data_IF_798678999210
#
_entry.id   IF_798678999210
#
_cell.length_a   1.000
_cell.length_b   1.000
_cell.length_c   1.000
_cell.angle_alpha   90.00
_cell.angle_beta   90.00
_cell.angle_gamma   90.00
#
_symmetry.space_group_name_H-M   'P 1'
#
loop_
_entity.id
_entity.type
_entity.pdbx_description
1 polymer ?
#
# COMPACT_ATOMS: atom_id res chain seq x y z
N UNK A 1 19.65 17.05 18.19
CA UNK A 1 18.15 17.80 17.42
C UNK A 1 17.69 16.94 16.65
N UNK A 2 16.59 16.79 16.03
CA UNK A 2 15.41 15.75 15.49
C UNK A 2 15.61 16.30 13.99
N UNK A 3 15.32 15.81 12.86
CA UNK A 3 14.78 15.98 11.26
C UNK A 3 13.84 15.23 11.07
N UNK A 4 12.70 15.60 10.23
CA UNK A 4 11.86 15.06 9.25
C UNK A 4 12.16 14.89 7.85
N UNK A 5 11.66 13.58 7.71
CA UNK A 5 11.79 13.25 6.17
C UNK A 5 10.29 13.25 5.61
N UNK A 6 9.67 13.26 4.48
CA UNK A 6 8.51 13.29 4.01
C UNK A 6 8.60 12.43 2.28
N UNK A 7 7.83 11.32 2.16
CA UNK A 7 8.01 10.74 1.17
C UNK A 7 6.67 10.32 0.86
N UNK A 8 6.20 10.66 -0.09
CA UNK A 8 5.00 10.62 -1.20
C UNK A 8 4.57 9.15 -1.38
N UNK A 9 3.84 8.38 -0.65
CA UNK A 9 3.48 7.26 -0.33
C UNK A 9 3.20 7.01 -1.49
N UNK A 10 2.68 7.31 -2.78
CA UNK A 10 2.45 6.64 -4.24
C UNK A 10 3.70 6.29 -4.92
N UNK A 11 4.70 7.22 -4.38
CA UNK A 11 6.09 7.13 -5.07
C UNK A 11 6.82 5.94 -4.18
N UNK A 12 6.24 5.55 -3.01
CA UNK A 12 6.89 4.45 -2.25
C UNK A 12 6.45 3.09 -2.40
N UNK A 13 5.00 3.32 -2.30
CA UNK A 13 4.49 2.39 -2.82
C UNK A 13 3.62 2.07 -4.30
N UNK A 14 4.04 1.95 -5.30
CA UNK A 14 3.15 1.82 -6.68
C UNK A 14 1.64 1.22 -6.25
N UNK A 15 0.64 1.79 -6.63
CA UNK A 15 -0.41 1.64 -6.79
C UNK A 15 -1.26 1.31 -5.14
N UNK A 16 -0.70 2.09 -3.99
CA UNK A 16 -1.38 2.38 -2.87
C UNK A 16 -1.22 4.05 -3.15
N UNK A 17 -2.97 4.61 -3.13
CA UNK A 17 -2.88 5.80 -3.23
C UNK A 17 -3.33 6.61 -1.54
N UNK A 18 -3.98 5.27 -1.04
CA UNK A 18 -4.94 5.55 0.37
C UNK A 18 -4.03 5.34 1.42
N UNK A 19 -3.82 6.39 2.19
CA UNK A 19 -3.12 5.61 4.27
C UNK A 19 -3.76 4.84 4.45
N UNK A 20 -4.64 4.63 4.78
CA UNK A 20 -5.34 3.30 5.51
C UNK A 20 -4.86 2.11 4.52
N UNK A 21 -4.82 2.20 4.05
CA UNK A 21 -3.89 0.74 3.02
C UNK A 21 -2.98 0.31 3.75
N UNK A 22 -2.96 -1.72 3.72
CA UNK A 22 -2.59 -2.17 5.06
C UNK A 22 -0.63 -2.04 4.32
N UNK A 23 -0.96 -1.96 3.35
CA UNK A 23 0.99 -2.09 2.98
C UNK A 23 1.69 -0.18 3.66
N UNK A 24 0.77 0.65 3.80
CA UNK A 24 1.05 1.64 4.90
C UNK A 24 1.70 1.29 5.89
N UNK A 25 0.45 0.45 6.96
CA UNK A 25 1.14 0.10 7.61
C UNK A 25 2.55 -1.38 7.87
N UNK A 26 2.56 -2.06 6.98
CA UNK A 26 3.31 -2.73 6.62
C UNK A 26 5.14 -1.73 6.18
N UNK A 27 4.82 -0.89 5.86
CA UNK A 27 5.84 -0.20 5.73
C UNK A 27 6.51 0.62 6.84
N UNK A 28 5.69 1.10 7.60
CA UNK A 28 5.75 1.72 9.20
C UNK A 28 6.38 0.41 10.23
N UNK A 29 5.64 -0.41 10.07
CA UNK A 29 6.33 -1.44 10.91
C UNK A 29 7.75 -2.06 10.47
N UNK A 30 8.30 -1.90 9.08
CA UNK A 30 9.42 -2.23 8.79
C UNK A 30 10.48 -1.01 9.44
N UNK A 31 10.06 0.41 9.32
CA UNK A 31 11.11 1.33 9.33
C UNK A 31 10.90 1.54 11.57
N UNK A 32 10.43 1.40 11.50
CA UNK A 32 10.29 1.97 12.79
C UNK A 32 11.43 1.47 13.57
N UNK A 33 11.65 0.10 13.82
CA UNK A 33 12.77 -0.45 14.54
C UNK A 33 14.09 -0.24 14.08
N UNK A 34 14.30 0.48 12.90
CA UNK A 34 15.39 1.07 12.33
C UNK A 34 16.41 1.86 13.50
N UNK A 35 17.64 1.60 13.88
CA UNK A 35 18.26 3.08 14.29
C UNK A 35 18.23 4.17 14.40
N UNK A 36 18.20 5.05 15.03
CA UNK A 36 17.83 6.41 14.18
C UNK A 36 16.92 7.29 13.70
N UNK A 37 16.06 6.11 14.18
CA UNK A 37 14.23 6.45 13.89
C UNK A 37 13.40 6.66 14.91
N UNK A 38 13.06 7.81 15.31
CA UNK A 38 12.48 8.34 16.26
C UNK A 38 11.03 7.74 15.80
N UNK A 39 10.53 8.01 14.88
CA UNK A 39 8.55 8.05 15.01
C UNK A 39 8.56 8.23 12.91
N UNK A 40 7.47 7.40 13.16
CA UNK A 40 7.14 7.39 11.47
C UNK A 40 5.40 7.26 11.35
N UNK A 41 4.81 8.40 10.57
CA UNK A 41 3.45 8.62 10.77
C UNK A 41 3.24 8.59 9.48
N UNK A 42 2.13 9.12 9.24
CA UNK A 42 1.26 9.22 7.70
C UNK A 42 0.39 10.08 7.92
N UNK A 43 0.92 11.50 6.81
CA UNK A 43 -0.29 12.33 6.97
C UNK A 43 -0.80 12.11 5.51
N UNK A 44 -2.43 12.27 5.69
CA UNK A 44 -3.49 12.21 4.88
C UNK A 44 -3.40 12.92 3.73
N UNK A 45 -3.88 12.26 2.36
CA UNK A 45 -4.03 13.27 1.35
C UNK A 45 -4.87 14.10 1.76
N UNK A 46 -4.85 15.12 0.94
CA UNK A 46 -5.46 16.52 0.92
C UNK A 46 -5.65 16.68 -0.80
N UNK A 47 -6.76 17.61 -1.18
CA UNK A 47 -6.79 17.66 -2.68
C UNK A 47 -5.53 18.41 -3.36
N UNK A 48 -4.78 18.48 -2.94
CA UNK A 48 -3.66 19.72 -3.73
C UNK A 48 -2.38 18.39 -3.65
N UNK A 49 -2.54 17.18 -2.58
CA UNK A 49 -1.45 16.60 -2.25
C UNK A 49 -1.42 15.22 -2.16
N UNK A 50 -0.62 14.51 -2.31
CA UNK A 50 -1.25 12.92 -1.76
C UNK A 50 -0.79 12.58 -0.46
N UNK A 51 -0.96 11.58 -0.03
CA UNK A 51 -0.81 10.96 0.81
C UNK A 51 0.80 10.66 1.58
N UNK A 52 1.53 10.71 2.51
CA UNK A 52 3.09 10.74 2.86
C UNK A 52 3.27 10.56 3.99
N UNK A 53 4.23 9.48 3.72
CA UNK A 53 4.72 8.99 5.19
C UNK A 53 6.35 9.77 6.08
N UNK A 54 6.14 10.33 6.82
CA UNK A 54 6.80 11.25 7.50
C UNK A 54 8.12 10.49 8.77
N UNK A 55 8.83 10.63 8.34
CA UNK A 55 9.92 10.12 9.43
C UNK A 55 10.88 11.04 10.01
N UNK A 56 10.78 11.10 11.14
CA UNK A 56 11.26 11.35 12.85
C UNK A 56 12.47 11.03 12.59
N UNK A 57 13.51 11.36 12.53
CA UNK A 57 15.14 10.39 12.78
C UNK A 57 16.47 11.33 13.13
N UNK A 58 17.47 10.92 14.09
CA UNK A 58 18.28 11.79 14.23
C UNK A 58 19.58 11.56 13.48
N UNK A 59 19.97 12.93 12.67
CA UNK A 59 20.75 13.47 11.85
C UNK A 59 22.19 12.73 12.13
N UNK A 60 22.46 12.71 13.82
CA UNK A 60 23.75 12.14 14.18
C UNK A 60 23.82 10.61 14.00
N UNK A 61 22.76 10.05 14.16
CA UNK A 61 22.60 8.44 13.73
C UNK A 61 22.66 8.15 12.65
N UNK A 62 21.60 8.64 11.50
CA UNK A 62 21.15 8.56 10.26
C UNK A 62 21.57 9.66 9.25
N UNK A 63 22.04 9.94 7.90
CA UNK A 63 22.00 10.94 6.93
C UNK A 63 20.29 10.82 6.44
N UNK A 64 19.95 11.70 5.85
CA UNK A 64 18.82 11.53 5.11
C UNK A 64 19.21 11.03 3.87
N UNK A 65 20.27 11.02 2.86
CA UNK A 65 20.53 9.89 2.22
C UNK A 65 20.55 8.24 2.93
N UNK A 66 20.76 7.85 4.00
CA UNK A 66 20.41 6.75 4.44
C UNK A 66 18.77 6.25 4.54
N UNK A 67 18.31 7.86 5.17
CA UNK A 67 16.74 7.46 5.45
C UNK A 67 15.88 7.27 3.82
N UNK A 68 16.76 7.39 3.02
CA UNK A 68 16.00 7.78 1.73
C UNK A 68 16.02 6.41 1.03
N UNK A 69 17.64 5.20 1.32
CA UNK A 69 17.94 4.42 0.58
C UNK A 69 17.00 3.47 1.56
N UNK A 70 16.81 3.72 2.86
CA UNK A 70 16.24 2.52 3.66
C UNK A 70 14.11 2.55 3.06
N UNK A 71 13.98 3.79 3.21
CA UNK A 71 12.56 4.05 2.57
C UNK A 71 12.39 3.33 1.58
N UNK A 72 13.21 3.53 -0.18
CA UNK A 72 13.35 3.21 -1.01
C UNK A 72 12.82 1.72 -1.09
N UNK A 73 13.77 0.51 0.13
CA UNK A 73 14.21 -0.32 0.22
C UNK A 73 13.37 -1.33 0.46
N UNK A 74 13.01 -0.70 1.37
CA UNK A 74 11.70 -0.97 2.21
C UNK A 74 10.28 -1.24 1.58
N UNK A 75 10.10 0.01 0.24
CA UNK A 75 9.16 0.00 -0.48
C UNK A 75 8.94 -1.08 -1.44
N UNK A 76 10.30 -1.17 -1.99
CA UNK A 76 10.77 -2.01 -3.25
C UNK A 76 10.46 -3.82 -2.50
N UNK A 77 10.67 -3.87 -1.34
CA UNK A 77 10.50 -5.24 -0.79
C UNK A 77 8.56 -5.37 -0.37
N UNK A 78 8.23 -4.45 -0.02
CA UNK A 78 6.35 -4.76 -0.11
C UNK A 78 5.93 -4.54 -1.04
N UNK A 79 6.19 -4.04 -2.42
CA UNK A 79 5.89 -4.10 -3.90
C UNK A 79 5.93 -5.17 -4.69
N UNK A 80 7.35 -5.79 -4.15
CA UNK A 80 7.65 -7.31 -4.56
C UNK A 80 6.55 -8.48 -3.95
N UNK A 81 6.37 -8.34 -2.76
CA UNK A 81 5.57 -9.25 -2.03
C UNK A 81 4.08 -8.95 -2.22
N UNK A 82 3.40 -7.94 -2.33
CA UNK A 82 2.40 -7.95 -2.43
C UNK A 82 1.71 -6.87 -3.59
N UNK A 83 0.75 -7.69 -4.25
CA UNK A 83 0.34 -6.63 -5.51
C UNK A 83 -0.65 -6.20 -5.19
N UNK A 84 -1.11 -5.23 -5.94
CA UNK A 84 -2.46 -4.34 -5.84
C UNK A 84 -3.00 -4.23 -7.44
N UNK A 85 -4.52 -4.47 -7.58
CA UNK A 85 -4.63 -4.18 -8.81
C UNK A 85 -6.07 -3.54 -8.73
N UNK A 86 -6.17 -2.90 -10.18
CA UNK A 86 -7.37 -1.73 -10.24
C UNK A 86 -7.97 -2.18 -11.37
N UNK A 87 -9.53 -2.89 -10.94
CA UNK A 87 -10.25 -2.98 -12.49
C UNK A 87 -11.56 -2.13 -12.36
N UNK A 88 -12.18 -2.40 -13.76
CA UNK A 88 -13.22 -1.31 -14.00
C UNK A 88 -14.14 -2.39 -14.55
N UNK A 89 -15.21 -3.00 -14.26
CA UNK A 89 -16.23 -3.31 -14.65
C UNK A 89 -17.55 -3.05 -15.22
N UNK A 90 -17.72 -3.20 -16.37
CA UNK A 90 -19.40 -1.96 -16.63
C UNK A 90 -20.35 -3.26 -16.66
N UNK A 91 -21.47 -2.03 -16.20
CA UNK A 91 -22.56 -3.34 -16.01
C UNK A 91 -22.90 -3.67 -14.52
N UNK A 92 -22.03 -3.10 -13.40
CA UNK A 92 -22.14 -3.95 -12.16
C UNK A 92 -22.90 -3.23 -11.09
N UNK A 93 -23.52 -3.85 -10.38
CA UNK A 93 -24.90 -3.52 -9.26
C UNK A 93 -24.62 -4.22 -8.39
N UNK A 94 -25.11 -3.69 -7.06
CA UNK A 94 -24.79 -3.43 -5.85
C UNK A 94 -24.67 -5.30 -5.36
N UNK A 95 -25.79 -6.27 -5.63
CA UNK A 95 -25.69 -7.69 -5.21
C UNK A 95 -24.71 -8.26 -6.40
N UNK A 96 -24.61 -7.98 -7.48
CA UNK A 96 -23.20 -8.52 -7.88
C UNK A 96 -21.70 -8.20 -7.67
N UNK A 97 -21.48 -6.90 -7.34
CA UNK A 97 -20.63 -6.52 -6.37
C UNK A 97 -20.33 -7.24 -5.38
N UNK A 98 -21.34 -7.27 -4.31
CA UNK A 98 -21.02 -8.52 -3.08
C UNK A 98 -20.43 -9.97 -3.70
N UNK A 99 -21.38 -10.36 -4.29
CA UNK A 99 -20.75 -11.40 -5.09
C UNK A 99 -19.38 -11.70 -5.61
N UNK A 100 -18.97 -10.78 -6.32
CA UNK A 100 -17.56 -10.96 -6.84
C UNK A 100 -16.57 -10.39 -6.10
N UNK A 101 -17.36 -9.54 -5.01
CA UNK A 101 -15.78 -9.41 -3.39
C UNK A 101 -15.99 -10.46 -2.83
N UNK A 102 -17.13 -11.17 -2.68
CA UNK A 102 -17.14 -12.45 -1.08
C UNK A 102 -16.32 -13.74 -2.16
N UNK A 103 -16.48 -13.86 -3.53
CA UNK A 103 -15.41 -15.02 -3.97
C UNK A 103 -14.45 -14.54 -4.24
N UNK A 104 -13.75 -13.47 -4.29
CA UNK A 104 -12.11 -12.77 -4.68
C UNK A 104 -11.84 -12.96 -3.18
N UNK A 105 -12.62 -12.71 -2.26
CA UNK A 105 -12.42 -12.66 -0.59
C UNK A 105 -11.64 -14.15 -0.34
N UNK A 106 -12.38 -15.05 -0.83
CA UNK A 106 -12.15 -16.57 -0.75
C UNK A 106 -11.00 -16.79 -0.83
N UNK A 107 -10.49 -16.10 -2.35
CA UNK A 107 -8.80 -17.00 -2.99
C UNK A 107 -7.91 -17.17 -1.96
N UNK A 108 -7.10 -18.33 -1.65
CA UNK A 108 -6.05 -18.26 -1.08
C UNK A 108 -5.00 -17.26 -1.90
N UNK A 109 -4.46 -16.43 -0.93
CA UNK A 109 -3.45 -15.28 -0.82
C UNK A 109 -4.22 -13.61 -1.24
N UNK A 110 -5.08 -13.54 -1.48
CA UNK A 110 -6.00 -12.36 -1.99
C UNK A 110 -6.19 -11.95 -0.23
N UNK A 111 -5.78 -10.71 0.24
CA UNK A 111 -5.83 -9.90 1.60
C UNK A 111 -6.68 -8.82 1.54
N UNK A 112 -7.12 -8.29 0.86
CA UNK A 112 -8.48 -7.26 0.79
C UNK A 112 -8.98 -6.79 -0.50
N UNK A 113 -10.14 -6.68 -0.31
CA UNK A 113 -11.07 -7.05 -1.68
C UNK A 113 -11.54 -5.81 -1.53
N UNK A 114 -12.37 -4.94 -2.39
CA UNK A 114 -13.12 -3.49 -2.28
C UNK A 114 -14.10 -3.45 -3.96
N UNK A 115 -14.82 -3.95 -3.79
CA UNK A 115 -15.97 -3.62 -5.12
C UNK A 115 -17.21 -2.83 -4.95
N UNK A 116 -17.45 -1.91 -6.08
CA UNK A 116 -18.20 -0.66 -5.57
C UNK A 116 -19.18 -1.01 -6.92
N UNK A 117 -20.75 -0.63 -6.78
CA UNK A 117 -21.94 -1.43 -7.57
C UNK A 117 -21.45 0.23 -9.16
N UNK A 118 -20.20 1.16 -8.75
CA UNK A 118 -19.86 1.79 -10.25
C UNK A 118 -18.82 1.08 -11.08
N UNK A 119 -18.60 0.03 -10.50
CA UNK A 119 -17.39 -1.37 -11.25
C UNK A 119 -16.41 -1.19 -10.95
N UNK A 120 -15.89 -0.34 -9.81
CA UNK A 120 -14.35 -0.47 -9.51
C UNK A 120 -14.19 -1.33 -8.63
N UNK A 121 -13.09 -2.13 -8.70
CA UNK A 121 -12.24 -3.52 -8.44
C UNK A 121 -10.98 -3.03 -8.10
N UNK A 122 -10.90 -3.58 -6.22
CA UNK A 122 -9.84 -2.79 -5.42
C UNK A 122 -9.17 -4.59 -5.27
N UNK A 123 -7.94 -4.85 -5.49
CA UNK A 123 -7.49 -5.90 -4.95
C UNK A 123 -6.19 -5.71 -4.34
N UNK A 124 -5.62 -6.20 -3.32
CA UNK A 124 -4.53 -6.49 -2.58
C UNK A 124 -4.09 -7.94 -2.14
N UNK A 125 -3.14 -8.58 -2.91
CA UNK A 125 -2.81 -9.97 -2.90
C UNK A 125 -1.51 -10.11 -2.66
N UNK A 126 -0.92 -11.04 -2.43
CA UNK A 126 0.24 -11.65 -2.00
C UNK A 126 0.88 -12.70 -3.19
N UNK A 127 1.65 -12.11 -3.87
CA UNK A 127 2.30 -12.44 -5.20
C UNK A 127 3.16 -13.76 -5.42
N UNK A 128 3.48 -13.93 -3.80
CA UNK A 128 3.76 -16.22 -4.30
C UNK A 128 2.90 -16.69 -3.81
N UNK A 129 1.27 -16.19 -3.72
CA UNK A 129 0.35 -16.94 -2.77
C UNK A 129 -0.64 -16.98 -4.26
N UNK A 130 -0.75 -15.99 -5.06
CA UNK A 130 -1.99 -16.09 -6.29
C UNK A 130 -1.06 -15.39 -7.17
N UNK A 131 -1.58 -15.51 -8.76
CA UNK A 131 -1.47 -14.42 -10.15
C UNK A 131 -2.35 -13.42 -10.37
N UNK A 132 -2.36 -12.52 -11.14
CA UNK A 132 -2.90 -11.92 -11.65
C UNK A 132 -4.39 -12.13 -12.14
N UNK A 133 -3.24 -13.25 -13.46
CA UNK A 133 -4.05 -14.52 -14.01
C UNK A 133 -5.01 -15.41 -13.77
N UNK A 134 -4.60 -15.74 -12.18
CA UNK A 134 -5.98 -16.38 -11.60
C UNK A 134 -6.89 -15.56 -10.51
N UNK A 135 -6.60 -14.42 -10.41
CA UNK A 135 -7.95 -13.11 -10.25
C UNK A 135 -8.71 -12.61 -10.64
N UNK A 136 -7.86 -12.97 -12.35
CA UNK A 136 -9.05 -12.23 -13.51
C UNK A 136 -9.47 -13.46 -14.23
N UNK A 137 -9.20 -14.53 -14.01
CA UNK A 137 -10.41 -15.48 -14.22
C UNK A 137 -11.04 -16.34 -13.02
N UNK A 138 -10.94 -15.69 -11.76
CA UNK A 138 -12.32 -15.18 -10.84
C UNK A 138 -13.67 -14.33 -11.39
N UNK A 139 -13.25 -13.48 -12.04
CA UNK A 139 -13.90 -12.63 -12.09
C UNK A 139 -15.46 -12.97 -12.40
#
# INVERSE_FOLDING_TARGET
>A
MKEKAQFDIPLVLPGVADAADACVERIIGRLRPRAGVDEVHVLPATPDQPAKLCIHYDPDALSLSTVRAEVSAAGAEIANQYGHLIWQIAGLHARRARTIGDRLAQLPGVLEVNVNPAGLVRIEFERAAITEDTLANAL
#
